data_IF_863505649208
#
_entry.id   IF_863505649208
#
_cell.length_a   1.000
_cell.length_b   1.000
_cell.length_c   1.000
_cell.angle_alpha   90.00
_cell.angle_beta   90.00
_cell.angle_gamma   90.00
#
_symmetry.space_group_name_H-M   'P 1'
#
loop_
_entity.id
_entity.type
_entity.pdbx_description
1 polymer ?
#
# COMPACT_ATOMS: atom_id res chain seq x y z
N UNK A 1 -2.50 0.29 15.26
CA UNK A 1 -2.35 -0.99 14.39
C UNK A 1 -3.55 -0.83 12.83
N UNK A 2 -3.56 -1.09 11.96
CA UNK A 2 -4.45 -0.66 10.95
C UNK A 2 -5.81 -0.92 11.35
N UNK A 3 -6.80 -0.10 10.75
CA UNK A 3 -8.14 0.07 11.60
C UNK A 3 -9.46 0.02 10.16
N UNK A 4 -8.59 0.51 9.29
CA UNK A 4 -9.56 0.87 7.79
C UNK A 4 -8.38 1.27 6.69
N UNK A 5 -8.81 0.79 5.25
CA UNK A 5 -8.75 1.13 4.01
C UNK A 5 -9.94 2.36 3.41
N UNK A 6 -9.06 2.77 2.77
CA UNK A 6 -9.96 3.36 1.04
C UNK A 6 -9.59 2.74 -0.09
N UNK A 7 -10.51 2.13 -1.48
CA UNK A 7 -10.08 1.53 -2.33
C UNK A 7 -9.53 2.63 -3.24
N UNK A 8 -8.68 2.20 -4.36
CA UNK A 8 -7.75 3.33 -5.10
C UNK A 8 -8.17 2.49 -6.56
N UNK A 9 -7.70 1.54 -7.05
CA UNK A 9 -8.05 0.63 -8.53
C UNK A 9 -7.79 -1.14 -8.27
N UNK A 10 -7.94 -1.41 -8.60
CA UNK A 10 -8.01 -3.20 -8.87
C UNK A 10 -6.22 -3.11 -9.69
N UNK A 11 -5.85 -4.27 -9.50
CA UNK A 11 -4.59 -4.90 -10.17
C UNK A 11 -4.72 -6.21 -10.41
N UNK A 12 -4.52 -6.83 -11.90
CA UNK A 12 -4.49 -8.43 -12.57
C UNK A 12 -2.85 -9.14 -12.34
N UNK A 13 -2.67 -9.35 -11.29
CA UNK A 13 -1.19 -9.97 -11.25
C UNK A 13 -1.32 -11.03 -12.61
N UNK A 14 0.03 -11.66 -13.02
CA UNK A 14 0.56 -11.91 -14.31
C UNK A 14 -0.10 -13.46 -14.07
N UNK A 15 -0.75 -13.96 -12.70
CA UNK A 15 -1.07 -15.21 -12.73
C UNK A 15 -2.69 -15.27 -13.06
N UNK A 16 -3.32 -13.97 -12.94
CA UNK A 16 -4.44 -13.74 -13.17
C UNK A 16 -5.45 -13.29 -11.91
N UNK A 17 -4.34 -13.21 -10.98
CA UNK A 17 -5.32 -13.09 -9.59
C UNK A 17 -5.82 -11.43 -9.44
N UNK A 18 -6.79 -10.98 -9.56
CA UNK A 18 -7.33 -9.77 -8.97
C UNK A 18 -6.82 -9.43 -7.58
N UNK A 19 -6.32 -7.78 -7.39
CA UNK A 19 -5.70 -7.59 -5.98
C UNK A 19 -6.31 -6.11 -5.69
N UNK A 20 -6.76 -5.90 -4.57
CA UNK A 20 -7.21 -4.40 -4.74
C UNK A 20 -6.47 -3.59 -4.00
N UNK A 21 -6.04 -2.63 -4.89
CA UNK A 21 -5.20 -1.37 -4.28
C UNK A 21 -5.84 -0.45 -3.16
N UNK A 22 -5.55 0.27 -2.29
CA UNK A 22 -5.94 0.83 -1.21
C UNK A 22 -4.77 1.85 -0.63
N UNK A 23 -5.53 3.03 0.26
CA UNK A 23 -4.81 3.00 0.89
C UNK A 23 -5.06 3.03 2.37
N UNK A 24 -4.42 3.26 3.32
CA UNK A 24 -4.64 3.14 4.65
C UNK A 24 -5.36 4.63 5.41
N UNK A 25 -6.41 4.44 5.54
CA UNK A 25 -7.68 5.88 6.08
C UNK A 25 -7.48 5.66 7.79
N UNK A 26 -7.32 4.57 7.81
CA UNK A 26 -7.46 5.01 9.58
C UNK A 26 -6.39 3.56 10.16
N UNK A 27 -6.03 4.40 11.46
CA UNK A 27 -5.06 3.38 12.31
C UNK A 27 -5.43 3.71 13.80
N UNK A 28 -5.24 2.81 14.62
CA UNK A 28 -5.07 3.23 16.38
C UNK A 28 -4.43 4.60 16.64
N UNK A 29 -3.85 4.79 16.09
CA UNK A 29 -3.43 6.41 16.40
C UNK A 29 -3.48 7.35 15.45
N UNK A 30 -4.25 7.41 14.13
CA UNK A 30 -4.62 8.80 13.23
C UNK A 30 -5.63 8.28 12.24
N UNK A 31 -5.98 9.00 11.64
CA UNK A 31 -7.70 9.21 10.93
C UNK A 31 -7.37 10.19 9.62
N UNK A 32 -6.96 9.70 8.50
CA UNK A 32 -6.63 10.53 7.31
C UNK A 32 -7.51 10.12 6.07
N UNK A 33 -8.54 10.43 6.18
CA UNK A 33 -9.63 9.93 4.94
C UNK A 33 -9.05 10.12 3.87
N UNK A 34 -8.68 11.82 3.58
CA UNK A 34 -8.19 11.85 2.68
C UNK A 34 -6.81 11.85 2.27
N UNK A 35 -6.13 11.45 0.57
CA UNK A 35 -5.06 11.61 0.11
C UNK A 35 -5.26 12.05 -0.83
N UNK A 36 -4.04 13.13 -1.39
CA UNK A 36 -3.93 13.29 -2.61
C UNK A 36 -4.20 12.23 -3.61
N UNK A 37 -4.57 12.87 -4.97
CA UNK A 37 -5.14 12.22 -6.25
C UNK A 37 -3.36 11.96 -7.04
N UNK A 38 -2.77 12.44 -6.85
CA UNK A 38 -1.72 12.52 -7.63
C UNK A 38 -0.67 11.10 -6.41
N UNK A 39 -0.81 10.95 -5.28
CA UNK A 39 0.02 10.10 -4.11
C UNK A 39 -0.58 8.64 -4.68
N UNK A 40 -2.00 8.70 -4.95
CA UNK A 40 -2.99 7.77 -5.05
C UNK A 40 -2.27 6.86 -6.18
N UNK A 41 -2.02 7.70 -7.10
CA UNK A 41 -2.03 7.11 -8.53
C UNK A 41 -0.49 6.58 -8.76
N UNK A 42 0.40 7.68 -8.10
CA UNK A 42 1.73 7.63 -8.17
C UNK A 42 2.20 6.14 -7.26
N UNK A 43 0.89 5.46 -6.50
CA UNK A 43 1.11 4.55 -5.35
C UNK A 43 0.73 3.42 -6.18
N UNK A 44 -0.28 3.19 -6.78
CA UNK A 44 -1.31 2.38 -7.74
C UNK A 44 -0.02 1.94 -8.78
N UNK A 45 0.82 2.43 -9.12
CA UNK A 45 2.02 2.30 -10.79
C UNK A 45 2.78 1.83 -9.73
N UNK A 46 3.05 2.35 -8.70
CA UNK A 46 4.43 1.56 -8.16
C UNK A 46 4.07 -0.03 -7.60
N UNK A 47 2.77 -0.23 -6.89
CA UNK A 47 2.24 -1.44 -6.26
C UNK A 47 2.07 -2.50 -7.57
N UNK A 48 1.65 -1.84 -8.54
CA UNK A 48 1.41 -2.77 -10.22
C UNK A 48 2.51 -3.59 -10.87
N UNK A 49 3.99 -2.45 -10.29
CA UNK A 49 4.97 -3.19 -10.44
C UNK A 49 5.44 -4.10 -9.46
N UNK A 50 5.02 -4.50 -8.46
CA UNK A 50 5.51 -5.31 -7.47
C UNK A 50 4.06 -6.43 -7.28
N UNK A 51 3.13 -6.64 -8.10
CA UNK A 51 2.25 -7.32 -8.10
C UNK A 51 2.43 -8.53 -7.88
N UNK A 52 3.51 -8.99 -8.65
CA UNK A 52 3.61 -10.54 -9.00
C UNK A 52 4.50 -10.96 -7.95
N UNK A 53 5.12 -10.32 -7.01
CA UNK A 53 5.86 -10.32 -5.67
C UNK A 53 4.92 -10.67 -4.29
N UNK A 54 3.93 -10.44 -4.39
CA UNK A 54 2.74 -10.36 -3.58
C UNK A 54 2.54 -11.53 -3.10
N UNK A 55 2.34 -11.97 -1.97
CA UNK A 55 1.99 -13.08 -1.45
C UNK A 55 0.70 -13.61 -1.89
N UNK A 56 0.74 -14.77 -2.00
CA UNK A 56 -0.33 -15.60 -2.39
C UNK A 56 -1.53 -15.43 -2.17
N UNK A 57 -1.50 -14.63 -0.69
CA UNK A 57 -3.01 -14.79 0.35
C UNK A 57 -2.98 -13.63 -0.06
N UNK A 58 -2.52 -12.45 -0.57
CA UNK A 58 -2.84 -11.00 -0.44
C UNK A 58 -3.84 -10.48 -1.66
N UNK A 59 -4.88 -10.37 -0.82
CA UNK A 59 -5.81 -9.71 -1.57
C UNK A 59 -5.99 -8.27 -1.80
N UNK A 60 -5.58 -7.39 -0.95
CA UNK A 60 -5.64 -6.02 -0.79
C UNK A 60 -4.08 -5.86 -0.51
N UNK A 61 -3.57 -4.61 -1.35
CA UNK A 61 -2.29 -4.05 -1.15
C UNK A 61 -2.77 -2.79 -0.33
N UNK A 62 -2.38 -1.61 1.10
CA UNK A 62 -2.78 -0.79 1.12
C UNK A 62 -1.15 0.23 1.69
N UNK A 63 -1.51 1.64 0.85
CA UNK A 63 -0.34 2.49 1.03
C UNK A 63 -0.53 2.44 2.84
N UNK A 64 0.43 2.23 3.84
CA UNK A 64 0.79 2.71 4.43
C UNK A 64 1.64 3.67 4.86
N UNK A 65 1.19 5.54 4.77
CA UNK A 65 1.52 6.33 5.34
C UNK A 65 2.57 6.25 6.76
N UNK A 66 2.94 5.72 7.44
CA UNK A 66 3.52 5.38 8.49
C UNK A 66 5.38 5.88 8.36
N UNK A 67 5.73 5.75 7.22
CA UNK A 67 6.77 6.97 6.92
C UNK A 67 6.69 8.27 7.65
N UNK A 68 7.09 8.49 8.35
CA UNK A 68 7.32 9.91 9.10
C UNK A 68 8.17 10.23 7.53
N UNK A 69 8.62 11.66 7.42
CA UNK A 69 9.48 12.21 6.65
C UNK A 69 10.95 11.62 6.84
N UNK A 70 11.27 11.35 6.00
CA UNK A 70 12.46 10.70 6.38
C UNK A 70 13.49 12.24 7.18
N UNK A 71 13.91 10.85 8.39
CA UNK A 71 15.57 11.92 9.01
C UNK A 71 16.40 12.18 8.65
N UNK A 72 16.34 10.93 7.13
CA UNK A 72 17.58 10.84 6.71
C UNK A 72 17.71 11.66 5.16
N UNK A 73 18.73 12.14 5.29
CA UNK A 73 19.20 13.56 4.14
C UNK A 73 20.04 12.30 2.97
N UNK A 74 20.32 10.92 3.40
CA UNK A 74 21.02 9.87 2.36
C UNK A 74 20.24 9.19 1.64
N UNK A 75 19.14 8.78 1.66
CA UNK A 75 17.99 8.07 1.22
C UNK A 75 16.98 9.38 0.63
N UNK A 76 17.47 9.86 -0.61
CA UNK A 76 16.63 10.43 -1.18
C UNK A 76 15.52 9.43 -2.26
N UNK A 77 15.67 8.01 -2.19
CA UNK A 77 14.67 7.57 -2.80
C UNK A 77 13.01 7.77 -2.62
N UNK A 78 12.30 8.05 -3.31
CA UNK A 78 10.77 8.00 -2.81
C UNK A 78 10.51 6.76 -2.58
N UNK A 79 10.00 6.31 -1.87
CA UNK A 79 9.45 4.76 -1.42
C UNK A 79 8.11 5.09 -0.62
N UNK A 80 7.83 3.79 -0.74
CA UNK A 80 5.89 3.92 -0.25
C UNK A 80 5.91 2.17 0.74
N UNK A 81 5.81 3.06 1.76
CA UNK A 81 4.99 1.43 2.64
C UNK A 81 4.04 1.20 2.30
N UNK A 82 4.08 -0.20 1.93
CA UNK A 82 2.68 -0.54 1.35
C UNK A 82 2.38 -2.25 2.26
N UNK A 83 1.43 -2.27 2.67
CA UNK A 83 0.93 -3.37 4.02
C UNK A 83 0.09 -4.58 2.88
N UNK A 84 0.15 -5.77 2.90
CA UNK A 84 -0.53 -6.84 2.33
C UNK A 84 -1.63 -7.16 3.23
N UNK A 85 -3.01 -7.36 2.76
CA UNK A 85 -4.05 -7.75 3.52
C UNK A 85 -4.45 -9.22 2.88
N UNK A 86 -5.13 -10.67 3.81
CA UNK A 86 -5.70 -11.27 3.17
C UNK A 86 -7.12 -10.68 3.27
N UNK A 87 -7.98 -11.75 2.48
CA UNK A 87 -9.39 -11.62 2.97
C UNK A 87 -10.19 -11.30 3.99
N UNK A 88 -9.47 -11.59 5.35
CA UNK A 88 -10.13 -11.29 6.53
C UNK A 88 -9.59 -9.73 7.24
N UNK A 89 -8.90 -8.99 5.86
CA UNK A 89 -8.28 -7.93 6.39
C UNK A 89 -7.13 -7.86 7.29
N UNK A 90 -6.49 -8.96 7.85
CA UNK A 90 -5.47 -9.18 8.32
C UNK A 90 -4.47 -8.96 7.38
N UNK A 91 -3.18 -8.13 8.09
CA UNK A 91 -2.03 -7.56 7.72
C UNK A 91 -1.07 -8.72 7.88
N UNK A 92 -0.61 -9.33 6.30
CA UNK A 92 0.18 -10.46 6.94
C UNK A 92 1.75 -10.07 6.07
N UNK A 93 1.89 -9.14 5.37
CA UNK A 93 3.01 -8.84 5.28
C UNK A 93 3.18 -7.16 5.27
N UNK A 94 4.05 -6.38 5.32
CA UNK A 94 4.67 -5.07 5.41
C UNK A 94 5.50 -5.08 3.89
N UNK A 95 5.67 -4.41 2.75
CA UNK A 95 6.86 -3.78 2.00
C UNK A 95 7.20 -2.76 2.15
N UNK A 96 8.25 -2.35 1.45
CA UNK A 96 8.75 -1.52 0.70
C UNK A 96 8.59 -1.35 -0.78
N UNK A 97 8.13 -0.33 -1.71
CA UNK A 97 8.26 -0.09 -2.80
C UNK A 97 8.71 0.85 -2.78
N UNK A 98 10.09 0.75 -3.89
CA UNK A 98 10.80 1.79 -4.64
C UNK A 98 10.18 2.52 -5.94
N UNK A 99 9.99 3.87 -5.95
CA UNK A 99 9.43 4.34 -6.89
C UNK A 99 10.58 3.58 -8.19
#
# INVERSE_FOLDING_TARGET
MYRASQFIKNVTTSTGKEIAIAYVSKTDTWDRPFVAQNTKSEFAEVAEKYKDTLNPNTVKVAMNRREAEHPSQNDAAKHYSALELDKDENVIASKHYYK
#
